data_IF_493568577859
#
_entry.id   IF_493568577859
#
_cell.length_a   1.000
_cell.length_b   1.000
_cell.length_c   1.000
_cell.angle_alpha   90.00
_cell.angle_beta   90.00
_cell.angle_gamma   90.00
#
_symmetry.space_group_name_H-M   'P 1'
#
loop_
_entity.id
_entity.type
_entity.pdbx_description
1 polymer ?
#
# COMPACT_ATOMS: atom_id res chain seq x y z
N UNK A 1 11.56 11.65 32.28
CA UNK A 1 10.16 11.55 31.77
C UNK A 1 9.70 12.78 31.12
N UNK A 2 9.76 14.02 31.73
CA UNK A 2 9.02 15.30 31.46
C UNK A 2 9.45 15.64 29.62
N UNK A 3 10.75 15.80 29.53
CA UNK A 3 11.42 16.46 28.80
C UNK A 3 11.75 15.28 27.11
N UNK A 4 11.60 13.97 27.50
CA UNK A 4 11.39 13.17 26.65
C UNK A 4 9.77 12.76 25.89
N UNK A 5 9.05 13.19 26.84
CA UNK A 5 7.91 13.57 25.82
C UNK A 5 7.48 14.79 25.38
N UNK A 6 7.78 15.72 25.81
CA UNK A 6 7.86 17.16 25.08
C UNK A 6 8.44 16.42 23.26
N UNK A 7 9.77 15.90 23.54
CA UNK A 7 10.57 15.64 22.32
C UNK A 7 9.74 14.87 21.55
N UNK A 8 9.21 13.96 21.85
CA UNK A 8 7.97 12.75 21.55
C UNK A 8 6.88 13.47 20.54
N UNK A 9 6.24 14.29 21.63
CA UNK A 9 4.94 15.24 21.00
C UNK A 9 5.39 16.11 19.67
N UNK A 10 7.02 16.93 20.24
CA UNK A 10 7.03 17.72 18.94
C UNK A 10 7.28 17.18 17.92
N UNK A 11 7.94 16.03 17.80
CA UNK A 11 8.65 15.35 16.54
C UNK A 11 7.04 14.55 15.57
N UNK A 12 6.27 14.48 16.55
CA UNK A 12 4.98 13.81 16.16
C UNK A 12 3.94 14.75 15.16
N UNK A 13 3.84 16.08 15.97
CA UNK A 13 3.32 17.44 15.48
C UNK A 13 3.94 17.90 14.12
N UNK A 14 5.57 17.62 13.96
CA UNK A 14 6.08 18.21 12.67
C UNK A 14 5.85 17.50 11.67
N UNK A 15 5.64 16.28 12.41
CA UNK A 15 5.68 15.18 11.07
C UNK A 15 4.14 14.86 10.45
N UNK A 16 3.07 15.26 11.65
CA UNK A 16 1.63 15.82 10.99
C UNK A 16 1.95 16.65 10.34
N UNK A 17 2.42 17.42 10.48
CA UNK A 17 2.54 19.53 9.69
C UNK A 17 2.96 19.10 8.13
N UNK A 18 3.88 18.32 8.33
CA UNK A 18 4.49 17.14 7.15
C UNK A 18 3.95 16.93 5.75
N UNK A 19 2.80 15.54 6.79
CA UNK A 19 1.99 14.97 6.03
C UNK A 19 1.22 16.40 5.73
N UNK A 20 0.16 16.83 6.23
CA UNK A 20 -0.94 17.72 5.82
C UNK A 20 -0.13 18.58 4.68
N UNK A 21 1.06 19.32 4.88
CA UNK A 21 1.67 20.06 3.77
C UNK A 21 1.84 19.52 2.38
N UNK A 22 2.35 18.03 2.37
CA UNK A 22 2.49 17.05 1.47
C UNK A 22 1.33 16.96 0.68
N UNK A 23 0.08 16.51 1.29
CA UNK A 23 -1.24 16.48 1.46
C UNK A 23 -1.13 17.72 0.36
N UNK A 24 -1.44 18.83 0.76
CA UNK A 24 -2.03 20.18 -0.15
C UNK A 24 -0.90 20.80 -0.97
N UNK A 25 0.17 20.50 -1.17
CA UNK A 25 1.15 21.21 -1.81
C UNK A 25 0.65 21.06 -3.14
N UNK A 26 1.04 21.99 -3.84
CA UNK A 26 0.71 22.28 -4.96
C UNK A 26 2.82 22.64 -5.63
N UNK A 27 2.46 22.25 -7.05
CA UNK A 27 4.00 22.73 -7.40
C UNK A 27 4.52 23.78 -7.30
N UNK A 28 3.43 24.79 -7.15
CA UNK A 28 3.93 26.35 -7.27
C UNK A 28 4.63 26.67 -5.89
N UNK A 29 4.10 26.27 -4.69
CA UNK A 29 4.50 25.88 -3.54
C UNK A 29 6.47 25.92 -2.47
N UNK A 30 6.66 26.72 -1.82
CA UNK A 30 7.85 26.67 -1.19
C UNK A 30 8.66 25.29 -0.90
N UNK A 31 7.06 23.95 -0.66
CA UNK A 31 7.23 22.77 0.05
C UNK A 31 7.56 21.87 -1.13
N UNK A 32 7.31 22.14 -2.67
CA UNK A 32 8.13 21.52 -3.83
C UNK A 32 9.66 21.75 -4.04
N UNK A 33 10.22 22.48 -3.37
CA UNK A 33 11.22 22.86 -3.45
C UNK A 33 12.19 22.37 -2.61
N UNK A 34 11.62 21.43 -1.33
CA UNK A 34 12.07 21.53 -0.60
C UNK A 34 11.73 20.08 0.20
N UNK A 35 10.83 19.49 -0.40
CA UNK A 35 10.52 18.25 -0.38
C UNK A 35 11.71 16.71 -0.29
N UNK A 36 12.71 16.94 -0.98
CA UNK A 36 13.53 16.22 -1.09
C UNK A 36 14.69 16.14 0.39
N UNK A 37 14.77 17.33 0.79
CA UNK A 37 15.67 17.34 1.97
C UNK A 37 15.19 16.85 2.84
N UNK A 38 13.35 17.36 2.93
CA UNK A 38 12.61 17.16 4.06
C UNK A 38 12.47 15.54 4.09
N UNK A 39 12.12 14.97 3.05
CA UNK A 39 12.54 13.06 2.89
C UNK A 39 13.70 12.70 3.59
N UNK A 40 14.75 13.15 3.27
CA UNK A 40 15.82 12.71 3.49
C UNK A 40 16.15 13.14 5.09
N UNK A 41 15.79 13.83 5.81
CA UNK A 41 15.76 13.94 7.00
C UNK A 41 14.60 13.32 7.99
N UNK A 42 12.96 12.80 7.21
CA UNK A 42 12.03 11.89 7.97
C UNK A 42 12.35 10.92 7.70
N UNK A 43 13.32 10.56 6.77
CA UNK A 43 13.54 8.80 6.74
C UNK A 43 14.35 8.10 7.73
N UNK A 44 14.97 8.86 7.99
CA UNK A 44 15.82 9.23 9.82
C UNK A 44 15.23 8.55 10.70
N UNK A 45 14.04 8.97 10.77
CA UNK A 45 13.11 8.64 11.78
C UNK A 45 12.11 7.57 11.79
N UNK A 46 11.89 6.50 10.68
CA UNK A 46 11.62 4.90 10.12
C UNK A 46 12.12 4.57 11.42
N UNK A 47 13.45 4.63 12.09
CA UNK A 47 13.87 3.56 13.94
C UNK A 47 12.98 3.59 14.64
N UNK A 48 12.11 5.23 14.44
CA UNK A 48 11.29 5.50 16.11
C UNK A 48 10.28 4.73 16.01
N UNK A 49 9.63 3.70 16.96
CA UNK A 49 8.87 3.35 16.92
C UNK A 49 7.45 3.76 17.30
N UNK A 50 7.94 4.89 18.02
CA UNK A 50 6.52 6.35 18.48
C UNK A 50 6.92 6.86 17.39
N UNK A 51 7.18 7.41 16.22
CA UNK A 51 6.74 8.18 15.05
C UNK A 51 6.85 7.46 13.64
N UNK A 52 7.00 5.96 13.64
CA UNK A 52 7.06 5.38 12.42
C UNK A 52 5.89 5.48 11.76
N UNK A 53 4.57 5.22 12.08
CA UNK A 53 3.43 4.98 11.32
C UNK A 53 3.26 7.16 10.71
N UNK A 54 3.38 8.19 11.40
CA UNK A 54 3.10 9.18 11.03
C UNK A 54 4.26 9.20 9.93
N UNK A 55 5.54 8.78 10.28
CA UNK A 55 6.27 9.01 8.67
C UNK A 55 6.17 8.19 7.78
N UNK A 56 5.77 6.92 7.74
CA UNK A 56 5.32 6.59 6.54
C UNK A 56 3.86 7.20 5.94
N UNK A 57 2.98 7.54 7.05
CA UNK A 57 1.65 8.45 6.28
C UNK A 57 2.27 9.72 5.54
N UNK A 58 3.66 10.70 6.35
CA UNK A 58 3.96 11.66 5.35
C UNK A 58 4.80 11.42 3.90
N UNK A 59 5.37 10.28 4.22
CA UNK A 59 5.80 9.53 2.91
C UNK A 59 5.44 8.70 1.75
N UNK A 60 3.91 8.51 2.37
CA UNK A 60 2.99 8.17 1.29
C UNK A 60 2.20 9.07 0.47
N UNK A 61 2.09 10.37 0.99
CA UNK A 61 2.15 11.09 0.69
C UNK A 61 2.88 12.15 -0.42
N UNK A 62 4.30 12.43 0.22
CA UNK A 62 5.32 12.60 -0.93
C UNK A 62 5.57 11.80 -1.72
N UNK A 63 5.77 10.92 -1.62
CA UNK A 63 6.01 9.23 -2.90
C UNK A 63 4.67 9.70 -4.19
N UNK A 64 4.15 10.67 -4.48
CA UNK A 64 3.61 11.06 -5.35
C UNK A 64 4.62 11.83 -6.50
N UNK A 65 5.10 12.43 -5.88
CA UNK A 65 6.42 13.08 -6.83
C UNK A 65 7.44 12.27 -6.98
N UNK A 66 8.36 12.09 -8.41
CA UNK A 66 9.18 10.95 -8.36
C UNK A 66 10.46 11.16 -8.20
N UNK A 67 11.09 12.81 -7.54
CA UNK A 67 12.19 12.86 -6.70
C UNK A 67 11.84 12.32 -5.55
N UNK A 68 11.03 12.28 -4.90
CA UNK A 68 10.84 11.34 -3.53
C UNK A 68 10.85 10.17 -3.77
N UNK A 69 10.32 9.94 -4.59
CA UNK A 69 10.51 7.94 -4.96
C UNK A 69 11.84 7.82 -5.27
N UNK A 70 12.82 8.58 -6.08
CA UNK A 70 14.01 8.38 -6.14
C UNK A 70 15.07 8.51 -4.93
N UNK A 71 14.47 9.65 -3.98
CA UNK A 71 15.52 9.65 -2.72
C UNK A 71 15.43 8.72 -1.97
N UNK A 72 13.89 7.67 -2.07
CA UNK A 72 13.56 6.65 -0.81
C UNK A 72 14.45 5.46 -1.55
N UNK A 73 14.52 5.32 -2.54
CA UNK A 73 15.67 4.28 -3.50
C UNK A 73 17.09 4.42 -2.81
N UNK A 74 17.42 5.68 -3.18
CA UNK A 74 18.76 5.87 -2.95
C UNK A 74 19.01 5.72 -1.22
N UNK A 75 18.12 6.00 -0.63
CA UNK A 75 18.49 5.67 0.90
C UNK A 75 18.07 4.23 1.08
N UNK A 76 17.85 3.34 0.35
CA UNK A 76 17.68 1.79 0.77
C UNK A 76 16.18 1.66 1.18
N UNK A 77 15.51 2.57 1.46
CA UNK A 77 14.06 2.35 1.39
C UNK A 77 13.39 0.58 1.52
N UNK A 78 13.70 0.19 0.44
CA UNK A 78 13.49 -0.53 0.01
C UNK A 78 14.10 -2.22 0.70
N UNK A 79 14.98 -2.21 0.90
CA UNK A 79 15.06 -3.20 2.66
C UNK A 79 14.74 -3.23 3.36
N UNK A 80 13.85 -1.84 3.59
CA UNK A 80 12.86 -1.80 5.17
C UNK A 80 11.48 -2.71 4.49
N UNK A 81 11.19 -2.27 3.65
CA UNK A 81 9.69 -2.94 2.98
C UNK A 81 9.25 -3.73 3.48
N UNK A 82 10.16 -5.10 3.61
CA UNK A 82 9.86 -6.68 3.86
C UNK A 82 9.67 -6.42 5.56
N UNK A 83 10.61 -6.08 6.15
CA UNK A 83 10.08 -5.69 7.66
C UNK A 83 8.96 -4.74 8.43
N UNK A 84 8.67 -3.84 7.48
CA UNK A 84 7.47 -3.00 7.80
C UNK A 84 6.39 -3.99 7.68
N UNK A 85 5.99 -4.61 6.39
CA UNK A 85 5.11 -5.50 6.13
C UNK A 85 4.80 -6.70 7.01
N UNK A 86 5.71 -6.85 8.57
CA UNK A 86 5.92 -8.20 9.14
C UNK A 86 5.00 -7.15 10.56
N UNK A 87 4.64 -5.92 10.38
CA UNK A 87 4.44 -5.45 11.59
C UNK A 87 2.73 -5.88 11.77
N UNK A 88 2.20 -6.09 13.14
CA UNK A 88 0.57 -6.71 13.44
C UNK A 88 0.01 -5.62 13.69
N UNK A 89 0.88 -3.87 12.98
CA UNK A 89 -0.28 -2.89 13.17
C UNK A 89 -1.00 -2.39 11.84
N UNK A 90 -2.00 -2.66 11.87
CA UNK A 90 -2.61 -2.78 10.87
C UNK A 90 -2.80 -0.94 10.32
N UNK A 91 -2.31 -0.03 11.26
CA UNK A 91 -2.68 1.28 10.39
C UNK A 91 -0.87 1.41 9.69
N UNK A 92 -0.14 0.55 10.08
CA UNK A 92 1.37 0.80 10.00
C UNK A 92 1.49 0.45 8.46
N UNK A 93 0.84 -0.82 8.65
CA UNK A 93 0.85 -1.77 7.35
C UNK A 93 -0.59 -0.94 5.80
N UNK A 94 -1.63 -0.16 6.41
CA UNK A 94 -1.78 0.71 5.52
C UNK A 94 -1.12 1.76 5.17
N UNK A 95 -0.76 2.21 5.87
CA UNK A 95 0.33 3.32 5.77
C UNK A 95 1.46 2.82 4.45
N UNK A 96 2.15 1.69 4.81
CA UNK A 96 3.05 0.97 3.93
C UNK A 96 2.44 0.80 2.66
N UNK A 97 1.32 -0.07 2.21
CA UNK A 97 0.88 -0.03 1.43
C UNK A 97 0.63 1.05 0.74
N UNK A 98 -0.01 2.15 1.07
CA UNK A 98 -0.55 2.86 0.98
C UNK A 98 1.01 3.82 0.00
N UNK A 99 1.91 3.69 0.63
CA UNK A 99 3.16 4.58 0.46
C UNK A 99 3.79 3.35 -1.34
N UNK A 100 3.22 2.11 -1.04
CA UNK A 100 4.16 1.49 -1.95
C UNK A 100 2.85 1.59 -3.19
N UNK A 101 1.92 1.94 -3.22
CA UNK A 101 1.11 2.23 -4.18
C UNK A 101 1.94 2.67 -5.33
N UNK A 102 2.23 4.30 -4.62
CA UNK A 102 3.02 4.86 -5.57
C UNK A 102 4.49 5.19 -5.81
N UNK A 103 5.21 3.87 -4.85
CA UNK A 103 6.64 3.36 -5.47
C UNK A 103 6.63 2.54 -6.68
N UNK A 104 5.58 1.76 -6.73
CA UNK A 104 5.11 1.07 -7.51
C UNK A 104 5.04 1.12 -9.23
N UNK A 105 4.68 2.42 -9.02
CA UNK A 105 4.24 3.11 -10.62
C UNK A 105 5.79 3.12 -11.99
N UNK A 106 6.53 3.04 -10.99
CA UNK A 106 8.31 3.47 -11.33
C UNK A 106 9.52 2.70 -11.35
N UNK A 107 9.12 2.00 -9.80
CA UNK A 107 10.06 1.47 -8.94
C UNK A 107 9.63 0.20 -8.89
N UNK A 108 8.94 -0.89 -9.60
CA UNK A 108 8.39 -1.77 -9.97
C UNK A 108 9.49 -3.63 -8.92
N UNK A 109 10.69 -2.27 -9.19
CA UNK A 109 11.69 -3.71 -8.99
C UNK A 109 11.85 -4.11 -7.39
N UNK A 110 11.41 -3.50 -6.42
CA UNK A 110 11.30 -3.25 -4.82
C UNK A 110 10.64 -4.87 -4.63
N UNK A 111 9.56 -4.74 -5.53
CA UNK A 111 8.38 -5.72 -4.83
C UNK A 111 9.56 -7.39 -5.35
N UNK A 112 10.03 -7.61 -6.37
CA UNK A 112 10.76 -8.63 -6.69
C UNK A 112 12.53 -8.60 -5.74
N UNK A 113 13.00 -7.47 -5.61
CA UNK A 113 14.13 -7.20 -5.19
C UNK A 113 14.25 -7.96 -3.42
N UNK A 114 13.24 -7.47 -3.13
CA UNK A 114 12.53 -7.27 -1.82
C UNK A 114 11.79 -8.46 -0.88
N UNK A 115 11.49 -9.72 -2.38
CA UNK A 115 10.51 -10.47 -1.91
C UNK A 115 9.31 -10.40 -0.91
N UNK A 116 9.09 -8.83 -1.59
CA UNK A 116 7.89 -8.61 -0.73
C UNK A 116 6.27 -8.83 -1.54
N UNK A 117 6.11 -9.49 -2.68
CA UNK A 117 5.21 -10.60 -3.48
C UNK A 117 4.41 -11.15 -2.16
N UNK A 118 5.28 -12.24 -1.80
CA UNK A 118 4.70 -13.44 -0.78
C UNK A 118 3.98 -12.53 0.00
N UNK A 119 4.70 -11.67 0.73
CA UNK A 119 4.46 -11.03 1.89
C UNK A 119 2.93 -10.27 1.67
N UNK A 120 2.99 -9.52 0.46
CA UNK A 120 1.03 -8.98 0.21
C UNK A 120 -0.16 -9.91 -0.22
N UNK A 121 0.74 -11.31 -0.59
CA UNK A 121 -0.10 -12.00 -1.04
C UNK A 121 -0.89 -12.89 0.66
N UNK A 122 0.01 -12.79 1.58
CA UNK A 122 -0.15 -13.59 2.58
C UNK A 122 -0.85 -12.55 3.65
N UNK A 123 -0.48 -11.00 3.40
CA UNK A 123 -1.69 -10.05 4.30
C UNK A 123 -2.74 -9.79 3.76
N UNK A 124 -3.19 -10.17 2.22
CA UNK A 124 -4.59 -10.03 1.31
C UNK A 124 -5.21 -11.20 2.22
N UNK A 125 -4.57 -12.57 2.28
CA UNK A 125 -5.25 -13.77 2.60
C UNK A 125 -5.42 -13.89 4.24
N UNK A 126 -4.72 -13.01 4.98
CA UNK A 126 -4.75 -12.75 6.53
C UNK A 126 -5.82 -11.46 6.97
N UNK A 127 -6.01 -10.93 5.76
CA UNK A 127 -6.99 -9.78 7.01
C UNK A 127 -7.90 -10.04 7.80
N UNK A 128 -7.72 -9.34 8.95
CA UNK A 128 -8.54 -9.55 10.09
C UNK A 128 -9.94 -8.81 9.06
N UNK A 129 -11.17 -8.64 10.25
CA UNK A 129 -12.30 -8.31 9.55
C UNK A 129 -13.14 -7.60 8.85
N UNK A 130 -12.56 -8.32 7.53
CA UNK A 130 -12.00 -8.10 5.53
C UNK A 130 -11.89 -6.83 5.72
N UNK A 131 -11.07 -6.12 5.97
CA UNK A 131 -9.92 -4.57 6.10
C UNK A 131 -10.40 -3.96 4.10
N UNK A 132 -11.19 -3.62 3.77
CA UNK A 132 -11.33 -3.60 2.51
C UNK A 132 -10.76 -2.60 1.78
N UNK A 133 -10.18 -1.75 2.96
CA UNK A 133 -9.24 -0.53 1.97
C UNK A 133 -7.80 -0.80 2.30
N UNK A 134 -7.46 -2.08 2.81
CA UNK A 134 -6.02 -2.45 2.95
C UNK A 134 -6.22 -3.23 2.02
N UNK A 135 -7.20 -4.29 1.33
CA UNK A 135 -7.57 -5.04 0.52
C UNK A 135 -7.19 -4.85 -1.05
N UNK A 136 -7.82 -3.43 -1.42
CA UNK A 136 -8.08 -2.20 -1.99
C UNK A 136 -6.33 -1.85 -2.33
N UNK A 137 -5.71 -1.48 -1.36
CA UNK A 137 -4.06 -1.06 -1.18
C UNK A 137 -3.52 -2.09 -2.18
N UNK A 138 -3.77 -3.55 -1.17
CA UNK A 138 -3.04 -4.75 -2.29
C UNK A 138 -3.00 -4.98 -3.48
N UNK A 139 -4.30 -4.74 -3.86
CA UNK A 139 -4.75 -4.95 -5.24
C UNK A 139 -4.14 -4.22 -6.33
N UNK A 140 -3.80 -2.81 -5.75
CA UNK A 140 -3.51 -1.55 -6.52
C UNK A 140 -1.97 -1.20 -7.02
N UNK A 141 -1.38 -1.99 -5.61
CA UNK A 141 0.18 -2.49 -6.26
C UNK A 141 -0.01 -3.23 -7.40
N UNK A 142 -0.78 -4.72 -6.78
CA UNK A 142 -0.28 -5.87 -8.17
C UNK A 142 -0.88 -5.04 -8.99
N UNK A 143 -1.92 -4.16 -9.30
CA UNK A 143 -2.12 -3.72 -10.50
C UNK A 143 -1.19 -2.65 -10.94
N UNK A 144 -0.42 -1.83 -10.05
CA UNK A 144 0.86 -0.86 -10.85
C UNK A 144 2.00 -1.40 -10.68
N UNK A 145 2.25 -2.99 -10.42
CA UNK A 145 3.29 -3.72 -10.75
C UNK A 145 3.00 -4.03 -12.11
N UNK A 146 1.62 -4.76 -12.16
CA UNK A 146 1.62 -5.69 -13.81
C UNK A 146 0.82 -4.55 -14.67
N UNK A 147 2.08 -4.66 -16.21
CA UNK A 147 1.38 -4.21 -17.20
C UNK A 147 0.10 -4.67 -18.23
N UNK A 148 -0.98 -3.98 -18.48
CA UNK A 148 -1.98 -4.39 -18.98
C UNK A 148 -1.43 -5.11 -20.59
N UNK A 149 -0.58 -4.91 -21.03
CA UNK A 149 -0.08 -5.45 -21.97
C UNK A 149 0.82 -6.69 -22.12
N UNK A 150 1.17 -6.85 -21.04
CA UNK A 150 2.28 -7.86 -20.49
C UNK A 150 1.77 -8.87 -19.75
N UNK A 151 2.04 -10.43 -20.63
CA UNK A 151 2.31 -11.32 -19.33
C UNK A 151 1.95 -11.53 -18.00
N UNK A 152 1.18 -12.03 -16.89
CA UNK A 152 0.97 -11.95 -15.55
C UNK A 152 2.31 -13.12 -15.11
N UNK A 153 3.00 -14.17 -16.21
CA UNK A 153 3.82 -14.95 -15.45
C UNK A 153 5.52 -13.89 -15.77
N UNK A 154 4.94 -13.00 -15.84
CA UNK A 154 6.83 -11.73 -16.02
C UNK A 154 6.74 -11.30 -14.35
N UNK A 155 5.58 -11.35 -14.10
CA UNK A 155 5.44 -10.49 -12.82
C UNK A 155 5.05 -11.65 -11.83
N UNK A 156 4.32 -12.46 -11.47
CA UNK A 156 4.15 -13.62 -10.84
C UNK A 156 4.51 -15.02 -11.34
N UNK A 157 4.83 -15.64 -9.85
CA UNK A 157 4.97 -17.32 -10.50
C UNK A 157 3.53 -17.70 -10.79
N UNK A 158 3.41 -18.78 -10.78
CA UNK A 158 1.91 -19.88 -10.76
C UNK A 158 1.68 -19.66 -9.51
N UNK A 159 2.55 -20.13 -8.13
CA UNK A 159 1.63 -20.64 -6.85
C UNK A 159 1.58 -18.99 -6.40
N UNK A 160 1.59 -18.51 -6.88
CA UNK A 160 1.44 -16.55 -6.50
C UNK A 160 0.25 -16.30 -7.33
N UNK A 161 0.08 -16.50 -8.57
CA UNK A 161 -1.04 -16.45 -9.73
C UNK A 161 -1.93 -16.92 -8.75
N UNK A 162 -1.97 -18.36 -8.58
CA UNK A 162 -3.65 -19.68 -8.28
C UNK A 162 -3.69 -18.90 -7.22
N UNK A 163 -2.78 -18.16 -6.23
CA UNK A 163 -3.11 -17.30 -4.81
C UNK A 163 -3.32 -16.88 -4.71
N UNK A 164 -3.55 -15.76 -5.51
CA UNK A 164 -4.02 -14.52 -5.91
C UNK A 164 -5.76 -14.51 -6.39
N UNK A 165 -5.46 -15.54 -7.65
CA UNK A 165 -7.18 -15.40 -7.72
C UNK A 165 -7.53 -16.65 -6.78
N UNK A 166 -7.01 -17.44 -6.21
CA UNK A 166 -8.19 -17.89 -5.69
C UNK A 166 -8.73 -16.83 -4.01
N UNK A 167 -7.97 -16.38 -3.51
CA UNK A 167 -8.19 -15.04 -2.82
C UNK A 167 -9.41 -13.70 -3.67
N UNK A 168 -9.08 -13.57 -4.66
CA UNK A 168 -9.85 -12.64 -5.31
C UNK A 168 -11.12 -12.99 -5.54
N UNK A 169 -11.67 -14.55 -6.15
CA UNK A 169 -12.87 -15.14 -6.11
C UNK A 169 -13.51 -15.03 -5.09
N UNK A 170 -12.72 -15.44 -3.68
CA UNK A 170 -13.29 -15.45 -2.82
C UNK A 170 -14.41 -14.42 -2.39
N UNK A 171 -12.75 -13.26 -2.12
CA UNK A 171 -13.33 -11.97 -1.35
C UNK A 171 -14.29 -10.75 -2.74
N UNK A 172 -14.41 -11.58 -3.82
CA UNK A 172 -15.25 -10.57 -5.07
C UNK A 172 -16.58 -11.37 -4.61
N UNK A 173 -16.89 -12.46 -4.17
CA UNK A 173 -18.30 -12.81 -4.04
C UNK A 173 -19.22 -12.11 -3.08
N UNK A 174 -20.50 -11.39 -3.38
CA UNK A 174 -20.98 -10.81 -1.76
C UNK A 174 -21.47 -11.34 -1.03
N UNK A 175 -21.51 -12.69 -1.34
CA UNK A 175 -22.34 -13.73 0.04
C UNK A 175 -21.51 -13.88 0.20
N UNK A 176 -19.97 -14.53 0.22
CA UNK A 176 -19.01 -14.75 0.89
C UNK A 176 -18.36 -13.83 1.46
N UNK A 177 -17.83 -12.53 1.07
CA UNK A 177 -17.45 -10.99 2.06
C UNK A 177 -18.68 -10.23 2.71
N UNK A 178 -19.32 -10.24 2.56
CA UNK A 178 -20.55 -9.54 2.95
C UNK A 178 -21.46 -9.84 4.04
N UNK A 179 -21.15 -11.24 4.26
CA UNK A 179 -22.05 -12.32 5.78
C UNK A 179 -21.38 -11.74 6.84
N UNK A 180 -22.08 -10.72 7.06
CA UNK A 180 -21.94 -10.21 8.81
C UNK A 180 -23.19 -10.49 9.66
N UNK A 181 -24.13 -11.28 8.99
CA UNK A 181 -25.50 -11.92 9.71
C UNK A 181 -25.38 -12.10 11.24
N UNK A 182 -23.94 -12.43 11.36
CA UNK A 182 -23.38 -13.05 12.36
C UNK A 182 -23.13 -12.39 13.54
N UNK A 183 -22.14 -11.31 12.99
CA UNK A 183 -21.25 -10.43 13.68
C UNK A 183 -22.07 -9.62 14.71
N UNK A 184 -20.71 -9.09 15.72
CA UNK A 184 -21.04 -8.32 17.13
C UNK A 184 -20.79 -7.09 16.68
N UNK A 185 -21.26 -6.93 15.11
CA UNK A 185 -20.89 -5.32 15.16
C UNK A 185 -21.84 -4.70 14.78
N UNK A 186 -21.87 -3.00 15.26
CA UNK A 186 -23.02 -2.48 14.82
C UNK A 186 -23.33 -1.96 13.48
N UNK A 187 -24.69 -1.72 13.00
CA UNK A 187 -25.04 -1.33 12.23
C UNK A 187 -24.20 0.02 10.75
N UNK A 188 -23.72 0.93 11.51
CA UNK A 188 -23.26 1.50 10.85
C UNK A 188 -21.32 1.45 10.38
N UNK A 189 -21.40 0.54 10.92
CA UNK A 189 -19.91 -0.13 10.98
C UNK A 189 -20.09 -1.16 9.78
N UNK A 190 -21.23 -1.86 9.77
CA UNK A 190 -21.16 -2.42 8.72
C UNK A 190 -21.54 -2.12 7.71
N UNK A 191 -22.20 -0.70 7.37
CA UNK A 191 -22.45 -0.03 6.19
C UNK A 191 -21.48 0.28 6.01
N UNK A 192 -20.76 0.92 6.90
CA UNK A 192 -19.30 1.39 6.19
C UNK A 192 -18.42 0.53 5.39
N UNK A 193 -18.50 -0.68 6.14
CA UNK A 193 -17.94 -1.93 5.71
C UNK A 193 -18.28 -2.40 3.98
N UNK A 194 -19.51 -2.39 4.19
CA UNK A 194 -20.33 -2.87 2.78
C UNK A 194 -19.68 -1.34 1.67
N UNK A 195 -19.78 -0.28 1.86
CA UNK A 195 -19.35 0.89 1.12
C UNK A 195 -18.04 0.85 0.97
N UNK A 196 -16.88 0.47 1.98
CA UNK A 196 -15.86 0.36 1.27
C UNK A 196 -15.54 -1.03 0.51
N UNK A 197 -16.14 -2.09 0.69
CA UNK A 197 -16.23 -3.02 -0.54
C UNK A 197 -16.94 -2.90 -2.01
N UNK A 198 -17.75 -1.88 -2.07
CA UNK A 198 -17.96 -1.70 -3.04
C UNK A 198 -17.11 -0.88 -3.85
N UNK A 199 -16.90 0.34 -2.78
CA UNK A 199 -16.28 1.86 -4.04
C UNK A 199 -15.02 1.43 -3.98
N UNK A 200 -14.14 0.90 -2.96
CA UNK A 200 -12.63 0.98 -3.13
C UNK A 200 -12.16 -0.65 -3.48
N UNK A 201 -12.57 -1.93 -2.71
CA UNK A 201 -12.04 -2.81 -3.08
C UNK A 201 -12.64 -3.84 -4.26
N UNK A 202 -13.59 -3.57 -4.77
CA UNK A 202 -14.63 -4.40 -5.49
C UNK A 202 -14.01 -4.40 -6.67
N UNK A 203 -13.80 -2.58 -7.30
CA UNK A 203 -13.83 -2.29 -8.76
C UNK A 203 -12.28 -2.78 -8.65
N UNK A 204 -11.07 -2.67 -8.21
CA UNK A 204 -9.78 -2.99 -8.71
C UNK A 204 -9.27 -4.10 -7.99
N UNK A 205 -10.22 -5.02 -7.75
CA UNK A 205 -10.21 -6.68 -7.09
C UNK A 205 -10.49 -7.28 -8.83
N UNK A 206 -11.68 -6.88 -9.27
CA UNK A 206 -12.15 -7.36 -10.40
C UNK A 206 -11.09 -6.90 -11.38
N UNK A 207 -10.96 -5.47 -11.64
CA UNK A 207 -9.44 -5.03 -12.97
C UNK A 207 -8.34 -5.88 -12.40
N UNK A 208 -7.89 -6.51 -11.22
CA UNK A 208 -7.08 -7.26 -11.28
C UNK A 208 -7.13 -8.80 -11.32
N UNK A 209 -8.19 -9.30 -11.33
CA UNK A 209 -8.79 -10.33 -11.54
C UNK A 209 -8.88 -10.39 -12.89
N UNK A 210 -9.46 -9.64 -13.60
CA UNK A 210 -9.65 -9.68 -15.31
C UNK A 210 -8.06 -9.73 -16.08
N UNK A 211 -6.82 -9.34 -15.34
CA UNK A 211 -5.70 -9.00 -16.12
C UNK A 211 -5.30 -10.68 -15.74
N UNK A 212 -5.33 -11.44 -14.43
CA UNK A 212 -5.22 -12.66 -14.74
C UNK A 212 -5.36 -13.46 -15.53
N UNK A 213 -7.05 -13.45 -15.61
CA UNK A 213 -7.63 -14.36 -16.94
C UNK A 213 -7.58 -14.11 -18.39
N UNK A 214 -7.35 -12.63 -18.63
CA UNK A 214 -6.98 -12.37 -19.87
C UNK A 214 -5.36 -12.37 -20.03
N UNK A 215 -4.87 -13.79 -20.40
CA UNK A 215 -3.90 -14.12 -20.97
C UNK A 215 -3.47 -13.46 -22.42
N UNK A 216 -2.75 -12.93 -22.33
CA UNK A 216 -2.62 -11.55 -24.04
C UNK A 216 -1.87 -12.61 -25.14
N UNK A 217 -2.75 -12.13 -25.78
CA UNK A 217 -2.69 -12.76 -27.49
C UNK A 217 -1.07 -13.75 -28.04
N UNK A 218 -1.20 -14.69 -27.88
CA UNK A 218 -0.02 -14.80 -28.00
C UNK A 218 -0.26 -14.96 -29.83
N UNK A 219 1.16 -13.92 -29.62
CA UNK A 219 1.44 -14.23 -31.42
C UNK A 219 2.33 -14.85 -31.75
N UNK A 220 2.14 -16.14 -31.71
CA UNK A 220 3.04 -17.39 -32.46
C UNK A 220 1.60 -18.68 -32.55
N UNK A 221 1.07 -18.18 -33.88
CA UNK A 221 1.02 -19.70 -34.55
C UNK A 221 0.69 -19.44 -36.03
N UNK A 222 1.98 -19.42 -36.69
CA UNK A 222 2.09 -19.61 -38.29
C UNK A 222 1.58 -20.90 -38.67
#
# INVERSE_FOLDING_TARGET
LGNQNVSFELRNNVIATINNLAYFATDECYFSTTRVSITEAIIKLLFSVEVKSEVLRALGNLTQNEDVRETLIQNNFGENVSELLDSSNQELLFSVCGLLVNMVVDKRFILKQQNVIPKLIDLLRNLSENDWCLAALICQIFCNYTDELTNIEFFFNQEESDDIVTILNEFIDPVLALDYEKSEIDEDTINWLKQSWYEDFFPVACKLLQRFNNVPFNDKIN
#
